data_IF_713702391260
#
_entry.id   IF_713702391260
#
_cell.length_a   1.000
_cell.length_b   1.000
_cell.length_c   1.000
_cell.angle_alpha   90.00
_cell.angle_beta   90.00
_cell.angle_gamma   90.00
#
_symmetry.space_group_name_H-M   'P 1'
#
loop_
_entity.id
_entity.type
_entity.pdbx_description
1 polymer ?
#
# COMPACT_ATOMS: atom_id res chain seq x y z
N UNK A 1 -9.89 12.71 -25.42
CA UNK A 1 -8.79 12.92 -24.50
C UNK A 1 -7.81 12.69 -24.18
N UNK A 2 -7.25 12.98 -24.10
CA UNK A 2 -5.37 12.34 -23.79
C UNK A 2 -5.54 11.94 -21.92
N UNK A 3 -6.14 10.77 -21.92
CA UNK A 3 -6.34 9.72 -20.60
C UNK A 3 -4.61 10.23 -20.24
N UNK A 4 -4.40 10.76 -19.14
CA UNK A 4 -3.19 11.39 -18.62
C UNK A 4 -2.92 9.96 -17.70
N UNK A 5 -1.46 8.98 -17.94
CA UNK A 5 -0.97 7.86 -17.46
C UNK A 5 -0.14 8.33 -16.46
N UNK A 6 -0.64 7.50 -15.28
CA UNK A 6 0.17 7.08 -13.96
C UNK A 6 1.64 6.95 -14.41
N UNK A 7 2.38 7.39 -14.25
CA UNK A 7 4.42 6.68 -14.58
C UNK A 7 4.97 6.20 -13.09
N UNK A 8 5.54 5.23 -13.10
CA UNK A 8 6.09 5.07 -12.02
C UNK A 8 7.41 5.38 -12.01
N UNK A 9 8.04 5.69 -11.18
CA UNK A 9 9.19 6.52 -10.82
C UNK A 9 9.78 5.41 -9.41
N UNK A 10 10.86 4.76 -9.56
CA UNK A 10 11.65 4.44 -8.42
C UNK A 10 12.38 5.54 -8.00
N UNK A 11 12.45 5.34 -6.67
CA UNK A 11 13.49 6.64 -5.90
C UNK A 11 13.65 5.96 -4.68
N UNK A 12 15.37 5.65 -4.06
CA UNK A 12 15.65 5.34 -2.68
C UNK A 12 14.47 6.41 -1.66
N UNK A 13 14.71 8.02 -1.68
CA UNK A 13 14.00 8.69 -0.73
C UNK A 13 12.97 9.33 -1.82
N UNK A 14 11.77 9.90 -0.92
CA UNK A 14 10.88 10.51 -1.78
C UNK A 14 11.69 12.25 -1.47
N UNK A 15 10.85 12.34 -3.11
CA UNK A 15 11.20 13.59 -3.40
C UNK A 15 9.84 14.54 -2.44
N UNK A 16 11.00 16.02 -2.25
CA UNK A 16 10.11 16.93 -1.19
C UNK A 16 8.81 17.03 -2.09
N UNK A 17 9.13 17.17 -3.29
CA UNK A 17 7.73 17.82 -4.33
C UNK A 17 7.39 16.76 -4.92
N UNK A 18 6.27 16.51 -4.99
CA UNK A 18 5.74 15.59 -5.77
C UNK A 18 5.12 15.98 -7.63
N UNK A 19 5.27 15.41 -8.54
CA UNK A 19 4.98 16.06 -9.43
C UNK A 19 3.06 15.02 -9.95
N UNK A 20 2.36 16.11 -10.71
CA UNK A 20 1.26 14.93 -11.03
C UNK A 20 1.89 14.23 -12.18
N UNK A 21 0.62 12.89 -12.03
CA UNK A 21 1.20 11.63 -12.93
C UNK A 21 2.10 10.98 -12.93
N UNK A 22 2.76 11.53 -11.60
CA UNK A 22 3.88 10.10 -10.87
C UNK A 22 3.69 9.32 -9.79
N UNK A 23 3.53 7.95 -9.63
CA UNK A 23 3.72 7.36 -8.34
C UNK A 23 4.71 7.18 -8.27
N UNK A 24 5.90 7.54 -6.62
CA UNK A 24 6.68 7.31 -6.68
C UNK A 24 6.60 6.48 -5.94
N UNK A 25 7.46 5.63 -5.86
CA UNK A 25 7.64 4.04 -5.17
C UNK A 25 8.98 4.08 -4.31
N UNK A 26 9.54 3.54 -2.87
CA UNK A 26 10.88 3.54 -2.03
C UNK A 26 10.28 2.01 -2.06
N UNK A 27 10.84 1.04 -2.75
CA UNK A 27 10.93 -0.15 -1.98
C UNK A 27 11.93 -0.61 -0.40
N UNK A 28 13.22 0.62 -0.34
CA UNK A 28 13.78 0.42 1.03
C UNK A 28 12.74 0.87 1.90
N UNK A 29 11.93 2.24 1.97
CA UNK A 29 11.19 2.41 2.73
C UNK A 29 10.06 1.64 2.52
N UNK A 30 9.68 0.98 1.94
CA UNK A 30 8.27 0.35 1.71
C UNK A 30 7.05 0.86 1.72
N UNK A 31 7.12 2.23 0.58
CA UNK A 31 6.04 3.21 0.71
C UNK A 31 5.67 3.48 -0.83
N UNK A 32 4.82 3.43 -1.35
CA UNK A 32 4.79 4.94 -2.40
C UNK A 32 3.84 5.76 -2.14
N UNK A 33 4.00 7.30 -2.90
CA UNK A 33 3.18 8.30 -2.86
C UNK A 33 2.90 9.06 -3.81
N UNK A 34 1.99 9.79 -4.22
CA UNK A 34 1.36 10.73 -5.23
C UNK A 34 0.71 11.60 -5.42
N UNK A 35 0.38 12.58 -6.28
CA UNK A 35 -0.68 13.74 -5.87
C UNK A 35 -2.06 12.68 -6.40
N UNK A 36 -2.92 13.51 -5.39
CA UNK A 36 -3.95 13.05 -5.25
C UNK A 36 -4.65 13.23 -7.02
N UNK A 37 -5.33 11.81 -7.52
CA UNK A 37 -5.69 12.51 -8.91
C UNK A 37 -7.20 13.11 -9.03
N UNK A 38 -7.30 13.44 -8.19
CA UNK A 38 -8.57 14.40 -8.48
C UNK A 38 -7.83 15.97 -9.09
N UNK A 39 -6.49 16.25 -8.85
CA UNK A 39 -6.15 17.36 -9.17
C UNK A 39 -5.74 18.65 -7.86
N UNK A 40 -6.88 17.93 -6.64
CA UNK A 40 -6.30 19.00 -5.47
C UNK A 40 -4.88 19.05 -4.74
N UNK A 41 -4.41 18.19 -5.33
CA UNK A 41 -2.58 18.63 -4.43
C UNK A 41 -2.08 17.95 -3.52
N UNK A 42 -3.45 17.21 -2.74
CA UNK A 42 -3.10 16.32 -1.72
C UNK A 42 -2.02 15.51 -1.76
N UNK A 43 -1.14 14.92 -0.90
CA UNK A 43 0.17 13.80 -1.24
C UNK A 43 -0.31 13.01 -0.80
N UNK A 44 -0.63 11.63 -1.30
CA UNK A 44 -1.29 10.65 -0.85
C UNK A 44 -0.24 9.79 -0.71
N UNK A 45 -0.15 8.68 0.63
CA UNK A 45 0.64 7.97 1.02
C UNK A 45 0.21 6.80 0.86
N UNK A 46 1.39 5.58 -0.03
CA UNK A 46 0.38 4.07 0.58
C UNK A 46 1.44 3.29 0.81
N UNK A 47 1.68 2.80 2.15
CA UNK A 47 2.57 2.01 2.44
C UNK A 47 2.63 0.61 1.97
N UNK A 48 3.70 0.00 1.47
CA UNK A 48 3.97 -1.36 0.79
C UNK A 48 4.51 -2.27 1.31
N UNK A 49 2.83 -2.69 1.77
CA UNK A 49 2.88 -3.63 3.28
C UNK A 49 2.14 -4.80 2.91
N UNK A 50 2.42 -6.29 3.15
CA UNK A 50 1.55 -7.01 3.25
C UNK A 50 0.10 -6.84 3.50
N UNK A 51 -0.18 -6.07 4.14
CA UNK A 51 -1.80 -6.29 4.89
C UNK A 51 -2.29 -4.69 4.27
N UNK A 52 -1.43 -3.82 3.73
CA UNK A 52 -2.07 -2.84 3.28
C UNK A 52 -2.04 -2.67 1.73
N UNK A 53 -1.17 -1.72 1.07
CA UNK A 53 -1.24 -2.00 -0.28
C UNK A 53 -0.03 -2.53 -0.69
N UNK A 54 -0.42 -3.10 -2.45
CA UNK A 54 0.72 -3.67 -3.25
C UNK A 54 1.05 -2.83 -4.51
N UNK A 55 2.22 -3.21 -4.89
CA UNK A 55 2.20 -2.28 -6.09
C UNK A 55 3.28 -3.27 -7.37
N UNK A 56 1.69 -3.78 -8.36
CA UNK A 56 2.93 -4.46 -9.44
C UNK A 56 3.38 -3.30 -10.49
N UNK A 57 4.23 -3.88 -11.20
CA UNK A 57 5.12 -3.03 -12.67
C UNK A 57 4.60 -3.45 -13.93
N UNK A 58 4.14 -3.79 -14.79
CA UNK A 58 3.71 -3.90 -16.15
C UNK A 58 4.15 -2.80 -17.31
N UNK A 59 4.29 -3.56 -18.25
CA UNK A 59 4.46 -2.07 -19.31
C UNK A 59 3.54 -1.64 -20.03
N UNK A 60 2.24 -1.47 -19.35
CA UNK A 60 1.13 -0.60 -19.93
C UNK A 60 1.26 0.39 -18.26
N UNK A 61 1.71 0.21 -17.24
CA UNK A 61 1.62 1.28 -15.92
C UNK A 61 1.82 0.50 -15.08
N UNK A 62 1.81 1.43 -13.63
CA UNK A 62 1.64 0.63 -12.46
C UNK A 62 0.53 0.12 -11.61
N UNK A 63 -0.01 -0.74 -11.27
CA UNK A 63 -0.75 -1.06 -10.67
C UNK A 63 -0.97 -1.09 -8.94
N UNK A 64 -1.77 -0.25 -8.10
CA UNK A 64 -1.86 -0.44 -6.56
C UNK A 64 -2.94 -1.22 -6.68
N UNK A 65 -3.49 -2.05 -5.39
CA UNK A 65 -4.09 -2.72 -4.89
C UNK A 65 -4.16 -2.39 -3.23
N UNK A 66 -5.05 -2.24 -2.49
CA UNK A 66 -6.19 -2.23 -3.14
C UNK A 66 -6.37 -0.59 -3.51
N UNK A 67 -7.96 -0.02 -3.82
CA UNK A 67 -8.28 1.10 -4.07
C UNK A 67 -7.49 2.02 -3.09
N UNK A 68 -7.77 3.44 -3.30
CA UNK A 68 -7.17 4.39 -2.59
C UNK A 68 -8.51 5.44 -2.28
N UNK A 69 -9.04 5.49 -1.17
CA UNK A 69 -10.11 5.77 -0.94
C UNK A 69 -9.62 7.64 0.46
N UNK A 70 -9.40 8.30 -0.33
CA UNK A 70 -9.27 9.81 0.49
C UNK A 70 -9.73 10.79 1.41
N UNK A 71 -11.00 9.52 2.39
CA UNK A 71 -11.79 10.02 2.75
C UNK A 71 -11.47 11.01 4.15
N UNK A 72 -10.71 11.18 4.55
CA UNK A 72 -9.96 12.23 5.18
C UNK A 72 -9.60 13.44 4.62
N UNK A 73 -9.59 13.56 3.52
CA UNK A 73 -9.33 14.83 2.62
C UNK A 73 -10.60 15.35 2.37
N UNK A 74 -10.20 16.74 1.98
CA UNK A 74 -11.76 17.34 1.85
C UNK A 74 -12.39 17.00 0.09
N UNK A 75 -11.60 16.73 -0.55
CA UNK A 75 -12.02 16.02 -1.83
C UNK A 75 -12.74 14.51 -1.94
N UNK A 76 -12.57 14.04 -0.98
CA UNK A 76 -12.99 12.28 -0.55
C UNK A 76 -13.05 11.72 -1.42
N UNK A 77 -11.92 11.62 -2.64
CA UNK A 77 -11.96 11.11 -3.97
C UNK A 77 -11.67 9.53 -3.17
N UNK A 78 -12.39 8.62 -4.69
CA UNK A 78 -12.32 7.13 -4.28
C UNK A 78 -11.91 6.65 -6.15
N UNK A 79 -10.39 6.02 -6.05
CA UNK A 79 -10.18 5.87 -7.18
C UNK A 79 -8.88 4.50 -6.93
N UNK A 80 -8.78 3.49 -8.51
CA UNK A 80 -7.40 2.68 -8.16
C UNK A 80 -6.92 3.44 -9.08
N UNK A 81 -5.92 3.01 -9.40
CA UNK A 81 -4.36 3.33 -10.31
C UNK A 81 -4.30 1.62 -11.02
N UNK A 82 -4.25 1.61 -11.84
CA UNK A 82 -4.60 -0.22 -12.82
C UNK A 82 -3.95 0.50 -14.04
N UNK A 83 -2.64 -0.51 -14.37
CA UNK A 83 -2.35 -0.52 -15.50
C UNK A 83 -1.77 1.33 -15.68
N UNK A 84 -1.23 2.10 -14.95
CA UNK A 84 -1.11 3.75 -15.22
C UNK A 84 -2.08 4.37 -15.55
N UNK A 85 -3.39 4.14 -15.50
CA UNK A 85 -4.76 4.36 -15.62
C UNK A 85 -5.34 4.72 -14.11
N UNK A 86 -5.96 5.90 -14.19
CA UNK A 86 -7.06 6.40 -12.54
C UNK A 86 -8.23 5.32 -12.90
N UNK A 87 -9.00 4.97 -12.50
CA UNK A 87 -10.38 4.41 -12.30
C UNK A 87 -11.07 4.81 -11.39
N UNK A 88 -12.00 5.65 -11.67
CA UNK A 88 -12.90 6.22 -10.75
C UNK A 88 -13.51 5.16 -10.26
N UNK A 89 -13.72 4.98 -9.00
CA UNK A 89 -14.42 4.37 -8.10
C UNK A 89 -15.54 5.11 -7.13
N UNK A 90 -16.73 4.71 -7.00
CA UNK A 90 -18.01 5.30 -6.12
C UNK A 90 -17.38 5.79 -4.98
N UNK A 91 -17.70 7.04 -4.03
CA UNK A 91 -17.46 7.11 -3.51
C UNK A 91 -18.03 6.38 -1.81
N UNK A 92 -17.94 6.25 -0.79
CA UNK A 92 -18.11 5.04 0.18
C UNK A 92 -19.01 6.20 1.04
N UNK A 93 -20.36 5.53 1.89
CA UNK A 93 -21.13 5.59 2.77
C UNK A 93 -19.91 5.41 3.97
N UNK A 94 -20.29 6.50 4.87
CA UNK A 94 -19.91 6.56 6.21
C UNK A 94 -19.85 4.54 6.74
N UNK A 95 -20.93 4.19 6.82
CA UNK A 95 -20.20 2.60 7.06
C UNK A 95 -20.11 1.71 6.32
N UNK A 96 -20.02 1.99 5.02
CA UNK A 96 -18.85 0.93 3.87
C UNK A 96 -17.36 1.64 4.87
N UNK A 97 -17.09 3.06 4.40
CA UNK A 97 -15.47 3.27 5.51
C UNK A 97 -15.36 2.62 6.37
N UNK A 98 -16.33 2.46 7.76
CA UNK A 98 -16.01 2.21 9.14
C UNK A 98 -15.92 0.91 8.30
N UNK A 99 -16.88 -0.47 7.75
CA UNK A 99 -16.48 -1.59 7.39
C UNK A 99 -15.63 -1.86 6.97
N UNK A 100 -14.54 -1.04 6.10
CA UNK A 100 -13.40 -1.57 5.09
C UNK A 100 -12.72 -1.48 5.92
N UNK A 101 -12.41 -0.19 7.07
CA UNK A 101 -11.56 0.20 8.46
C UNK A 101 -11.21 -1.70 9.14
N UNK A 102 -12.56 -1.86 9.71
CA UNK A 102 -12.66 -2.71 10.40
C UNK A 102 -12.22 -4.36 9.74
N UNK A 103 -12.54 -4.66 8.82
CA UNK A 103 -11.44 -5.48 7.60
C UNK A 103 -9.95 -5.44 7.32
N UNK A 104 -9.66 -4.08 7.28
CA UNK A 104 -8.15 -3.75 7.24
C UNK A 104 -7.55 -4.07 8.39
N UNK A 105 -8.31 -3.92 9.91
CA UNK A 105 -7.71 -4.14 11.02
C UNK A 105 -7.30 -5.92 11.26
N UNK A 106 -8.39 -6.36 10.62
CA UNK A 106 -8.80 -7.82 11.21
C UNK A 106 -7.51 -8.60 10.81
N UNK A 107 -7.40 -8.20 9.14
CA UNK A 107 -6.35 -8.75 8.30
C UNK A 107 -5.22 -8.49 8.86
N UNK A 108 -4.82 -7.07 9.35
CA UNK A 108 -3.77 -6.88 9.89
C UNK A 108 -3.47 -7.34 11.29
N UNK A 109 -4.10 -7.41 11.88
CA UNK A 109 -4.28 -8.72 13.50
C UNK A 109 -3.75 -10.02 13.18
N UNK A 110 -4.40 -10.81 12.28
CA UNK A 110 -4.68 -12.23 11.60
C UNK A 110 -3.24 -12.07 11.47
N UNK A 111 -2.38 -11.34 10.60
CA UNK A 111 -0.79 -11.42 9.96
C UNK A 111 -0.29 -11.38 10.58
N UNK A 112 -0.01 -10.13 11.72
CA UNK A 112 1.01 -10.12 12.67
C UNK A 112 0.71 -11.45 13.73
N UNK A 113 0.04 -11.84 13.79
CA UNK A 113 -0.24 -12.67 14.89
C UNK A 113 0.39 -14.11 14.34
N UNK A 114 0.14 -14.75 13.28
CA UNK A 114 0.77 -15.65 12.86
C UNK A 114 2.44 -15.35 12.43
N UNK A 115 2.76 -14.35 12.11
CA UNK A 115 4.25 -13.80 12.06
C UNK A 115 4.76 -14.41 13.70
N UNK A 116 4.34 -14.05 14.34
CA UNK A 116 4.56 -13.70 15.87
C UNK A 116 5.02 -15.36 16.43
N UNK A 117 3.71 -16.26 15.91
CA UNK A 117 3.60 -17.78 16.31
C UNK A 117 5.15 -18.35 15.68
N UNK A 118 4.72 -17.62 14.49
CA UNK A 118 6.09 -18.65 12.93
C UNK A 118 7.51 -18.52 13.78
N UNK A 119 7.84 -17.06 14.17
CA UNK A 119 9.09 -16.83 14.71
C UNK A 119 9.06 -17.45 15.82
N UNK A 120 8.28 -17.32 17.06
CA UNK A 120 8.46 -18.35 18.44
C UNK A 120 8.92 -20.01 18.11
N UNK A 121 8.04 -20.35 16.79
CA UNK A 121 8.43 -21.86 16.72
C UNK A 121 9.34 -22.03 16.30
N UNK A 122 10.25 -20.92 15.33
CA UNK A 122 11.76 -20.97 15.00
C UNK A 122 12.73 -20.68 15.67
N UNK A 123 12.44 -19.78 16.35
CA UNK A 123 13.63 -19.71 18.14
C UNK A 123 13.71 -20.98 18.45
N UNK A 124 12.64 -21.68 19.46
CA UNK A 124 12.58 -22.74 19.69
C UNK A 124 13.56 -23.77 19.12
N UNK A 125 12.88 -23.95 18.23
CA UNK A 125 13.52 -25.71 16.75
C UNK A 125 14.84 -24.96 17.19
N UNK A 126 15.78 -23.52 16.78
CA UNK A 126 16.94 -23.24 16.47
C UNK A 126 17.83 -23.73 17.37
N UNK A 127 17.42 -23.24 19.26
CA UNK A 127 17.90 -23.33 20.97
C UNK A 127 17.39 -24.82 20.67
N UNK A 128 16.73 -25.92 20.21
CA UNK A 128 16.97 -27.45 20.88
C UNK A 128 17.79 -27.72 20.14
N UNK A 129 18.00 -27.04 18.78
CA UNK A 129 19.43 -28.14 17.65
C UNK A 129 21.07 -27.39 18.71
N UNK A 130 20.90 -26.36 18.79
CA UNK A 130 22.19 -25.64 19.86
C UNK A 130 22.09 -26.04 20.49
N UNK A 131 21.31 -26.85 21.87
CA UNK A 131 21.37 -27.30 22.73
C UNK A 131 21.87 -28.67 22.68
N UNK A 132 21.40 -30.01 21.47
CA UNK A 132 21.86 -30.92 20.77
C UNK A 132 23.17 -30.81 20.69
N UNK A 133 23.96 -29.58 20.24
CA UNK A 133 25.27 -29.58 20.03
C UNK A 133 26.14 -29.24 21.03
N UNK A 134 26.09 -29.63 22.52
CA UNK A 134 27.05 -28.91 23.49
C UNK A 134 26.39 -30.48 24.34
N UNK A 135 25.18 -30.92 23.83
CA UNK A 135 25.52 -32.33 24.77
C UNK A 135 26.25 -33.10 23.80
#
# INVERSE_FOLDING_TARGET
MISMKIKLQRVQYMPKELESGVLYASEEFGTAAHLCACGCGSKIRTPLDSTEWSLEETDKGPTLYPSIGNWQQACQSHYWIYLGEVKWANKWTPEQIAAGRRGEEERRRIYYDALEHQNKRTLRRIWGWLKSLFE
#
